data_IF_462981904591
#
_entry.id   IF_462981904591
#
_cell.length_a   1.000
_cell.length_b   1.000
_cell.length_c   1.000
_cell.angle_alpha   90.00
_cell.angle_beta   90.00
_cell.angle_gamma   90.00
#
_symmetry.space_group_name_H-M   'P 1'
#
loop_
_entity.id
_entity.type
_entity.pdbx_description
1 polymer ?
#
# COMPACT_ATOMS: atom_id res chain seq x y z
N UNK A 1 -7.44 6.07 31.08
CA UNK A 1 -6.52 5.54 30.32
C UNK A 1 -5.20 5.41 30.32
N UNK A 2 -4.60 4.76 29.90
CA UNK A 2 -3.07 4.07 30.42
C UNK A 2 -2.13 5.28 29.48
N UNK A 3 -1.30 5.86 29.58
CA UNK A 3 -0.42 6.68 29.46
C UNK A 3 0.96 5.96 28.79
N UNK A 4 0.78 4.87 27.93
CA UNK A 4 1.91 4.68 27.33
C UNK A 4 2.99 5.38 26.44
N UNK A 5 4.33 5.49 27.09
CA UNK A 5 5.08 6.17 26.10
C UNK A 5 5.67 5.54 24.58
N UNK A 6 5.93 6.28 23.94
CA UNK A 6 6.20 5.40 22.67
C UNK A 6 7.69 4.70 23.06
N UNK A 7 8.42 4.59 24.01
CA UNK A 7 9.11 3.69 24.10
C UNK A 7 8.99 2.62 24.43
N UNK A 8 7.77 2.61 25.46
CA UNK A 8 7.12 1.37 25.97
C UNK A 8 6.33 0.76 24.93
N UNK A 9 5.61 1.46 24.17
CA UNK A 9 4.87 0.88 23.02
C UNK A 9 5.94 0.15 22.00
N UNK A 10 7.06 1.11 21.50
CA UNK A 10 8.16 0.04 20.99
C UNK A 10 8.55 -1.19 21.66
N UNK A 11 8.43 -1.33 23.16
CA UNK A 11 9.25 -2.51 24.07
C UNK A 11 8.46 -3.80 23.75
N UNK A 12 6.99 -3.35 24.23
CA UNK A 12 6.11 -4.25 23.87
C UNK A 12 5.45 -4.30 22.29
N UNK A 13 5.68 -3.86 21.78
CA UNK A 13 5.24 -4.18 20.40
C UNK A 13 6.09 -3.91 19.56
N UNK A 14 7.20 -5.16 19.33
CA UNK A 14 8.45 -4.27 18.24
C UNK A 14 8.08 -4.68 17.03
N UNK A 15 8.54 -3.65 16.09
CA UNK A 15 9.00 -4.00 14.57
C UNK A 15 8.90 -5.25 13.92
N UNK A 16 8.29 -5.33 13.41
CA UNK A 16 8.42 -6.87 12.39
C UNK A 16 9.48 -6.52 11.44
N UNK A 17 10.27 -7.18 11.26
CA UNK A 17 11.35 -8.08 9.61
C UNK A 17 11.00 -7.39 8.60
N UNK A 18 11.44 -6.31 8.00
CA UNK A 18 11.57 -6.19 6.49
C UNK A 18 11.11 -7.11 5.91
N UNK A 19 12.05 -8.49 6.05
CA UNK A 19 12.24 -9.62 4.93
C UNK A 19 10.97 -9.91 5.25
N UNK A 20 10.26 -9.96 6.24
CA UNK A 20 8.61 -10.83 6.25
C UNK A 20 8.03 -10.08 5.35
N UNK A 21 7.86 -9.18 5.09
CA UNK A 21 6.73 -8.38 4.37
C UNK A 21 7.75 -8.47 2.56
N UNK A 22 9.02 -8.14 2.66
CA UNK A 22 9.30 -8.23 1.44
C UNK A 22 9.40 -9.70 0.61
N UNK A 23 8.83 -11.26 1.43
CA UNK A 23 8.89 -12.23 0.90
C UNK A 23 7.19 -12.60 0.43
N UNK A 24 6.58 -11.81 1.41
CA UNK A 24 5.13 -11.80 1.16
C UNK A 24 5.16 -11.23 -0.03
N UNK A 25 5.40 -9.81 -0.64
CA UNK A 25 5.27 -8.91 -1.78
C UNK A 25 5.68 -9.85 -3.40
N UNK A 26 6.93 -10.29 -3.02
CA UNK A 26 7.37 -11.12 -3.53
C UNK A 26 6.68 -12.42 -4.04
N UNK A 27 5.61 -13.34 -2.96
CA UNK A 27 4.78 -14.05 -3.50
C UNK A 27 3.78 -13.85 -4.17
N UNK A 28 3.19 -12.83 -4.08
CA UNK A 28 1.88 -11.86 -4.54
C UNK A 28 2.24 -11.38 -5.97
N UNK A 29 3.39 -10.92 -6.11
CA UNK A 29 3.77 -10.31 -7.43
C UNK A 29 4.27 -11.56 -8.29
N UNK A 30 4.76 -12.36 -8.12
CA UNK A 30 5.30 -13.90 -8.69
C UNK A 30 3.36 -14.28 -9.30
N UNK A 31 2.68 -14.57 -8.10
CA UNK A 31 1.21 -14.91 -8.44
C UNK A 31 0.38 -14.09 -9.97
N UNK A 32 0.45 -12.96 -9.56
CA UNK A 32 0.26 -11.74 -10.19
C UNK A 32 0.50 -11.85 -11.79
N UNK A 33 1.89 -11.79 -11.74
CA UNK A 33 2.48 -12.29 -13.05
C UNK A 33 2.17 -13.59 -13.50
N UNK A 34 2.59 -14.41 -13.07
CA UNK A 34 2.01 -16.02 -13.60
C UNK A 34 0.44 -15.90 -13.78
N UNK A 35 -0.96 -15.16 -13.15
CA UNK A 35 -1.95 -14.52 -13.95
C UNK A 35 -2.01 -14.22 -14.94
N UNK A 36 -0.86 -13.19 -15.22
CA UNK A 36 -0.97 -12.59 -16.22
C UNK A 36 -0.58 -13.12 -17.13
N UNK A 37 0.57 -13.94 -17.25
CA UNK A 37 1.09 -14.78 -18.73
C UNK A 37 -0.14 -15.69 -19.07
N UNK A 38 -0.45 -16.56 -17.68
CA UNK A 38 -2.10 -17.51 -17.95
C UNK A 38 -3.01 -16.62 -18.88
N UNK A 39 -3.28 -15.31 -18.80
CA UNK A 39 -3.74 -14.68 -19.59
C UNK A 39 -3.63 -14.27 -20.71
N UNK A 40 -2.60 -13.63 -20.70
CA UNK A 40 -1.82 -13.17 -22.24
C UNK A 40 -1.77 -14.85 -23.35
N UNK A 41 -1.48 -15.74 -22.68
CA UNK A 41 -1.40 -16.95 -23.21
C UNK A 41 -2.72 -17.91 -23.87
N UNK A 42 -3.59 -16.99 -23.68
CA UNK A 42 -5.33 -17.45 -23.42
C UNK A 42 -5.73 -18.63 -22.62
N UNK A 43 -5.24 -19.02 -21.62
CA UNK A 43 -5.52 -20.14 -20.57
C UNK A 43 -6.25 -19.39 -19.36
N UNK A 44 -6.15 -18.14 -19.36
CA UNK A 44 -7.03 -17.48 -18.16
C UNK A 44 -8.05 -16.35 -19.32
N UNK A 45 -9.29 -16.30 -18.84
CA UNK A 45 -9.95 -15.32 -19.11
C UNK A 45 -10.16 -14.08 -18.98
N UNK A 46 -10.40 -13.11 -19.23
CA UNK A 46 -10.48 -11.76 -18.84
C UNK A 46 -10.88 -11.38 -17.64
N UNK A 47 -12.64 -11.74 -17.39
CA UNK A 47 -13.34 -12.09 -16.57
C UNK A 47 -13.01 -12.67 -15.01
N UNK A 48 -11.88 -13.73 -15.23
CA UNK A 48 -11.35 -14.38 -14.34
C UNK A 48 -10.12 -13.35 -14.11
N UNK A 49 -8.92 -12.90 -14.80
CA UNK A 49 -8.13 -11.83 -15.01
C UNK A 49 -8.23 -10.62 -14.17
N UNK A 50 -9.06 -9.94 -14.62
CA UNK A 50 -9.35 -8.51 -13.94
C UNK A 50 -10.02 -9.03 -12.60
N UNK A 51 -10.99 -9.72 -11.98
CA UNK A 51 -11.07 -9.05 -10.34
C UNK A 51 -9.80 -10.33 -9.24
N UNK A 52 -9.69 -11.33 -10.40
CA UNK A 52 -8.12 -11.95 -9.23
C UNK A 52 -7.37 -11.01 -9.29
N UNK A 53 -6.86 -10.45 -10.75
CA UNK A 53 -5.33 -9.56 -10.85
C UNK A 53 -5.26 -8.52 -9.88
N UNK A 54 -6.74 -7.95 -9.30
CA UNK A 54 -6.85 -6.82 -8.78
C UNK A 54 -6.54 -7.20 -7.46
N UNK A 55 -7.39 -8.02 -6.76
CA UNK A 55 -7.30 -8.77 -5.47
C UNK A 55 -5.56 -9.26 -4.89
N UNK A 56 -5.18 -10.05 -5.84
CA UNK A 56 -3.65 -9.91 -6.18
C UNK A 56 -2.70 -8.96 -5.92
N UNK A 57 -3.09 -7.77 -6.63
CA UNK A 57 -2.32 -6.52 -6.77
C UNK A 57 -2.53 -5.97 -4.93
N UNK A 58 -3.69 -5.89 -4.75
CA UNK A 58 -4.32 -5.28 -3.28
C UNK A 58 -2.93 -6.05 -2.08
N UNK A 59 -3.18 -7.39 -2.13
CA UNK A 59 -2.63 -8.58 -1.28
C UNK A 59 -0.99 -7.82 -1.41
N UNK A 60 -0.16 -7.55 -2.94
CA UNK A 60 0.79 -6.94 -3.00
C UNK A 60 1.25 -5.44 -2.04
N UNK A 61 0.47 -4.76 -2.90
CA UNK A 61 0.43 -3.32 -1.82
C UNK A 61 0.02 -3.21 -0.63
N UNK A 62 -0.69 -4.38 0.17
CA UNK A 62 -0.77 -3.96 1.45
C UNK A 62 0.52 -4.27 2.15
N UNK A 63 1.56 -5.56 1.70
CA UNK A 63 2.91 -6.05 1.74
C UNK A 63 3.76 -4.85 2.17
N UNK A 64 3.23 -4.00 0.52
CA UNK A 64 4.92 -2.99 0.17
C UNK A 64 4.27 -1.78 1.26
N UNK A 65 2.99 -1.79 1.49
CA UNK A 65 2.77 -0.69 3.21
C UNK A 65 3.22 -1.02 4.37
N UNK A 66 3.05 -2.06 4.75
CA UNK A 66 3.62 -2.60 6.31
C UNK A 66 5.23 -2.39 5.99
N UNK A 67 5.94 -2.45 4.68
CA UNK A 67 7.38 -2.63 4.48
C UNK A 67 7.74 -1.66 4.37
N UNK A 68 7.10 -0.38 4.15
CA UNK A 68 7.89 0.96 4.73
C UNK A 68 7.56 1.43 6.37
N UNK A 69 7.17 0.49 6.95
CA UNK A 69 7.33 0.69 8.50
C UNK A 69 8.20 0.15 9.29
N UNK A 70 8.69 -1.74 8.79
CA UNK A 70 9.25 -2.03 9.09
C UNK A 70 10.69 -1.49 9.61
N UNK A 71 10.75 -2.52 10.54
CA UNK A 71 12.42 -2.28 10.85
C UNK A 71 13.54 -2.44 9.85
N UNK A 72 14.37 -1.59 9.44
CA UNK A 72 15.04 -1.48 8.81
C UNK A 72 16.43 -2.15 8.33
N UNK A 73 16.71 -2.45 9.90
CA UNK A 73 18.25 -2.72 10.11
C UNK A 73 18.45 -4.21 10.04
N UNK A 74 17.55 -5.00 9.73
CA UNK A 74 17.74 -6.27 8.87
C UNK A 74 17.36 -7.00 7.67
N UNK A 75 17.77 -5.69 7.06
CA UNK A 75 17.23 -6.18 5.68
C UNK A 75 18.30 -5.96 4.87
N UNK A 76 18.33 -7.79 3.96
CA UNK A 76 19.65 -7.92 3.03
C UNK A 76 19.61 -6.72 2.25
N UNK A 77 20.74 -6.48 1.81
CA UNK A 77 21.43 -5.11 0.69
C UNK A 77 21.07 -5.60 -0.47
N UNK A 78 20.19 -6.66 -0.82
CA UNK A 78 19.78 -6.99 -1.77
C UNK A 78 19.08 -8.29 -2.03
N UNK A 79 17.78 -8.25 -2.57
CA UNK A 79 16.77 -9.03 -2.55
C UNK A 79 15.64 -9.55 -3.58
N UNK A 80 15.45 -10.63 -4.16
CA UNK A 80 14.98 -10.38 -5.56
C UNK A 80 13.87 -10.25 -5.77
N UNK A 81 12.96 -10.03 -4.59
CA UNK A 81 11.26 -8.82 -4.44
C UNK A 81 12.16 -7.44 -4.84
N UNK A 82 12.96 -7.05 -4.47
CA UNK A 82 13.37 -5.47 -4.55
C UNK A 82 13.14 -5.43 -6.32
N UNK A 83 13.87 -6.24 -7.17
CA UNK A 83 13.31 -6.19 -8.68
C UNK A 83 12.23 -5.95 -8.95
N UNK A 84 11.20 -6.88 -8.26
CA UNK A 84 9.90 -7.25 -8.87
C UNK A 84 9.02 -6.37 -8.41
N UNK A 85 9.18 -5.42 -7.37
CA UNK A 85 9.16 -4.03 -6.63
C UNK A 85 8.90 -3.34 -7.89
N UNK A 86 9.70 -3.18 -8.85
CA UNK A 86 9.75 -1.75 -10.23
C UNK A 86 8.66 -2.70 -10.72
N UNK A 87 8.37 -3.86 -10.98
CA UNK A 87 7.63 -4.38 -11.93
C UNK A 87 5.87 -4.47 -11.78
N UNK A 88 5.38 -4.35 -10.39
CA UNK A 88 4.40 -4.55 -10.41
C UNK A 88 3.45 -2.95 -9.93
N UNK A 89 4.66 -2.01 -9.78
CA UNK A 89 4.27 -0.36 -9.25
C UNK A 89 3.86 -0.12 -10.42
N UNK A 90 2.62 0.50 -10.27
CA UNK A 90 1.91 1.87 -12.05
C UNK A 90 2.91 3.02 -11.64
N UNK A 91 3.80 2.91 -10.46
CA UNK A 91 4.70 4.31 -10.26
C UNK A 91 5.71 4.35 -10.75
N UNK A 92 5.77 5.36 -11.64
CA UNK A 92 8.03 5.61 -11.57
C UNK A 92 8.52 6.05 -10.49
N UNK A 93 8.13 6.42 -9.72
CA UNK A 93 8.72 6.38 -8.01
C UNK A 93 9.39 5.01 -7.82
N UNK A 94 10.64 4.93 -7.42
CA UNK A 94 11.17 3.96 -6.38
C UNK A 94 11.32 3.77 -4.80
N UNK A 95 11.13 2.93 -4.64
CA UNK A 95 10.68 2.31 -3.10
C UNK A 95 11.72 3.74 -1.88
N UNK A 96 12.38 4.42 -2.41
CA UNK A 96 13.07 5.29 -1.57
C UNK A 96 12.21 6.60 -1.22
N UNK A 97 12.20 6.97 -2.73
CA UNK A 97 10.88 8.04 -3.13
C UNK A 97 9.69 7.67 -2.19
N UNK A 98 9.00 6.62 -2.18
CA UNK A 98 7.88 6.06 -1.94
C UNK A 98 7.49 6.02 -0.27
N UNK A 99 9.21 5.90 0.12
CA UNK A 99 8.74 6.25 2.21
C UNK A 99 9.27 7.24 2.37
N UNK A 100 9.85 8.33 1.79
CA UNK A 100 10.18 9.34 1.91
C UNK A 100 8.95 9.74 1.74
N UNK A 101 8.19 9.95 0.39
CA UNK A 101 6.45 10.47 1.03
C UNK A 101 5.86 10.10 1.79
N UNK A 102 5.83 8.70 1.94
CA UNK A 102 4.68 8.05 2.88
C UNK A 102 4.44 8.40 4.60
N UNK A 103 6.61 8.52 4.99
CA UNK A 103 6.67 9.40 6.00
C UNK A 103 6.44 10.64 6.36
N UNK A 104 7.01 11.27 5.51
CA UNK A 104 5.89 12.85 4.65
C UNK A 104 4.79 12.43 5.38
N UNK A 105 3.53 12.58 4.75
CA UNK A 105 2.16 12.21 5.01
C UNK A 105 2.18 11.75 6.75
N UNK A 106 2.87 11.22 7.17
CA UNK A 106 1.99 10.53 8.56
C UNK A 106 2.95 12.06 9.56
N UNK A 107 3.84 12.43 8.88
CA UNK A 107 3.80 14.19 9.51
C UNK A 107 3.43 15.31 9.28
N UNK A 108 2.87 15.11 8.36
CA UNK A 108 2.07 16.95 8.22
C UNK A 108 0.45 16.39 7.39
N UNK A 109 0.35 15.43 7.62
CA UNK A 109 -1.20 14.84 7.48
C UNK A 109 -2.11 15.79 6.94
N UNK A 110 -3.40 15.68 6.22
CA UNK A 110 -4.26 16.52 5.37
C UNK A 110 -3.66 18.33 5.21
N UNK A 111 -2.25 18.58 5.11
CA UNK A 111 -1.90 19.51 5.18
C UNK A 111 -1.45 20.08 4.22
N UNK A 112 -1.00 21.19 3.05
CA UNK A 112 -0.58 21.10 1.96
C UNK A 112 0.45 20.78 1.43
N UNK A 113 1.35 20.68 2.07
CA UNK A 113 2.77 19.69 2.15
C UNK A 113 2.24 18.07 1.87
N UNK A 114 1.26 17.54 2.85
CA UNK A 114 0.91 17.04 2.39
C UNK A 114 1.07 16.16 1.02
N UNK A 115 1.70 14.96 0.41
CA UNK A 115 1.46 14.59 -0.94
C UNK A 115 0.26 14.02 -1.52
N UNK A 116 -0.47 13.28 -0.30
CA UNK A 116 -1.57 12.49 -0.23
C UNK A 116 -2.88 13.68 0.03
N UNK A 117 -2.51 14.74 -0.22
CA UNK A 117 -3.63 15.72 0.28
C UNK A 117 -4.85 16.27 -0.99
N UNK A 118 -4.37 15.71 -2.67
CA UNK A 118 -5.51 16.04 -3.28
C UNK A 118 -6.28 14.54 -2.89
N UNK A 119 -6.37 13.33 -2.60
CA UNK A 119 -7.10 12.15 -2.36
C UNK A 119 -7.69 12.63 -1.01
N UNK A 120 -7.26 13.58 -0.54
CA UNK A 120 -7.63 13.67 1.44
C UNK A 120 -9.16 14.63 0.77
N UNK A 121 -9.36 14.78 -0.17
CA UNK A 121 -10.94 15.65 -0.50
C UNK A 121 -11.65 15.70 -0.05
N UNK A 122 -13.04 16.38 0.52
CA UNK A 122 -13.88 16.01 0.99
C UNK A 122 -15.02 15.27 0.14
N UNK A 123 -15.00 15.74 -1.00
CA UNK A 123 -15.97 15.10 -1.48
C UNK A 123 -15.48 13.93 -2.48
N UNK A 124 -15.89 12.12 -1.98
CA UNK A 124 -15.21 11.46 -2.51
C UNK A 124 -15.02 10.76 -3.94
N UNK A 125 -16.27 11.83 -4.69
CA UNK A 125 -15.82 11.15 -5.85
C UNK A 125 -14.53 11.84 -6.92
N UNK A 126 -14.36 13.33 -6.46
CA UNK A 126 -13.16 13.92 -6.76
C UNK A 126 -11.88 13.07 -6.17
N UNK A 127 -12.06 12.76 -4.74
CA UNK A 127 -10.81 11.71 -4.34
C UNK A 127 -10.90 10.12 -4.98
N UNK A 128 -11.44 9.54 -5.47
CA UNK A 128 -11.61 8.73 -6.25
C UNK A 128 -10.96 8.84 -7.46
N UNK A 129 -11.34 9.79 -8.09
CA UNK A 129 -10.70 10.64 -9.31
C UNK A 129 -9.13 10.90 -9.41
N UNK A 130 -8.42 11.45 -8.31
CA UNK A 130 -7.46 11.89 -7.66
C UNK A 130 -6.20 10.61 -7.28
N UNK A 131 -7.11 9.72 -7.16
CA UNK A 131 -6.32 8.15 -6.61
C UNK A 131 -6.19 7.35 -7.76
N UNK A 132 -6.89 7.32 -8.81
CA UNK A 132 -6.97 6.95 -10.06
C UNK A 132 -4.96 7.25 -11.16
N UNK A 133 -5.34 8.65 -10.61
CA UNK A 133 -4.31 9.19 -11.36
C UNK A 133 -2.83 9.62 -10.25
N UNK A 134 -2.85 9.04 -9.00
CA UNK A 134 -2.23 9.14 -8.39
C UNK A 134 -0.38 8.92 -8.53
N UNK A 135 -0.58 7.76 -9.56
CA UNK A 135 0.77 7.79 -9.56
C UNK A 135 2.07 8.82 -10.11
N UNK A 136 1.63 9.36 -11.22
CA UNK A 136 1.61 10.63 -11.71
C UNK A 136 1.76 12.11 -11.25
N UNK A 137 0.66 12.16 -10.07
CA UNK A 137 0.86 13.05 -9.14
C UNK A 137 1.93 13.17 -7.96
N UNK A 138 2.07 12.06 -7.37
CA UNK A 138 3.85 11.49 -6.88
C UNK A 138 4.65 12.09 -7.23
N UNK A 139 4.82 11.04 -8.65
CA UNK A 139 5.88 11.23 -9.46
C UNK A 139 6.41 12.90 -10.03
N UNK A 140 5.11 13.71 -10.21
CA UNK A 140 5.24 15.06 -10.73
C UNK A 140 5.53 15.88 -9.17
N UNK A 141 4.92 15.67 -8.07
CA UNK A 141 5.35 16.03 -7.03
C UNK A 141 6.44 16.20 -6.78
N UNK A 142 7.19 15.14 -6.78
CA UNK A 142 8.94 14.49 -6.35
C UNK A 142 9.73 15.39 -7.35
N UNK A 143 9.07 15.24 -8.56
CA UNK A 143 9.68 15.87 -9.70
C UNK A 143 10.49 17.00 -9.44
N UNK A 144 9.03 18.13 -8.99
CA UNK A 144 8.95 19.19 -8.88
C UNK A 144 10.12 19.64 -7.93
N UNK A 145 9.87 19.15 -6.66
CA UNK A 145 11.02 19.40 -5.27
C UNK A 145 12.14 18.89 -5.03
N UNK A 146 12.60 17.79 -6.21
CA UNK A 146 13.52 17.27 -5.76
C UNK A 146 14.61 16.69 -7.13
N UNK A 147 13.33 17.06 -8.02
CA UNK A 147 14.48 17.60 -9.96
C UNK A 147 14.52 15.43 -10.12
N UNK A 148 14.67 15.28 -11.17
CA UNK A 148 15.18 14.26 -12.47
C UNK A 148 16.59 13.63 -11.72
N UNK A 149 16.68 12.54 -10.43
CA UNK A 149 17.58 12.02 -10.49
C UNK A 149 17.98 11.01 -11.44
N UNK A 150 19.09 10.39 -11.11
CA UNK A 150 19.80 9.45 -12.43
C UNK A 150 18.95 7.69 -11.95
N UNK A 151 19.01 7.59 -10.66
CA UNK A 151 18.21 6.76 -10.33
C UNK A 151 16.55 6.68 -10.66
N UNK A 152 16.07 7.87 -10.55
CA UNK A 152 14.31 8.26 -10.83
C UNK A 152 14.52 7.99 -12.53
N UNK A 153 15.63 8.16 -13.26
CA UNK A 153 15.52 8.39 -14.76
C UNK A 153 16.36 6.82 -15.05
N UNK A 154 16.54 6.04 -14.09
CA UNK A 154 16.68 4.18 -14.55
C UNK A 154 15.69 3.32 -14.05
N UNK A 155 14.76 3.81 -13.15
CA UNK A 155 13.43 3.48 -13.10
C UNK A 155 11.97 3.87 -14.07
N UNK A 156 12.48 4.73 -14.47
CA UNK A 156 11.56 5.20 -15.80
C UNK A 156 11.35 4.00 -16.93
N UNK A 157 13.27 3.68 -17.04
CA UNK A 157 13.60 3.23 -18.42
C UNK A 157 13.39 1.40 -17.99
N UNK A 158 13.57 1.65 -16.65
CA UNK A 158 13.26 0.03 -16.41
C UNK A 158 11.40 -0.46 -16.38
N UNK A 159 10.60 0.48 -15.83
CA UNK A 159 9.60 0.44 -16.75
C UNK A 159 8.81 0.71 -17.95
N UNK A 160 9.83 1.63 -19.11
CA UNK A 160 9.36 1.23 -20.28
C UNK A 160 9.60 0.03 -21.08
N UNK A 161 11.29 -0.89 -20.35
CA UNK A 161 11.78 -2.19 -20.92
C UNK A 161 10.39 -2.96 -20.26
N UNK A 162 9.79 -2.67 -18.70
CA UNK A 162 8.42 -3.61 -19.14
C UNK A 162 7.57 -3.82 -19.67
N UNK A 163 7.12 -2.38 -19.97
CA UNK A 163 6.03 -2.41 -21.21
C UNK A 163 6.12 -3.26 -22.16
N UNK A 164 7.33 -2.60 -22.61
CA UNK A 164 7.98 -3.67 -23.77
C UNK A 164 8.29 -5.09 -23.88
N UNK A 165 8.52 -5.66 -22.40
CA UNK A 165 7.90 -7.05 -22.38
C UNK A 165 6.71 -7.07 -22.63
N UNK A 166 5.75 -6.72 -21.78
CA UNK A 166 4.25 -7.18 -21.87
C UNK A 166 3.63 -7.32 -22.89
N UNK A 167 3.80 -6.44 -23.65
CA UNK A 167 3.73 -6.03 -24.79
C UNK A 167 4.01 -7.25 -26.05
N UNK A 168 5.27 -7.54 -25.90
CA UNK A 168 5.59 -8.51 -26.50
C UNK A 168 5.18 -10.03 -26.42
N UNK A 169 4.76 -10.20 -25.10
CA UNK A 169 4.42 -11.44 -24.26
C UNK A 169 2.53 -11.20 -24.77
N UNK A 170 1.86 -10.23 -24.58
CA UNK A 170 0.56 -10.67 -24.46
C UNK A 170 -0.42 -9.45 -25.99
N UNK A 171 0.98 -8.88 -25.91
CA UNK A 171 0.30 -7.96 -27.56
C UNK A 171 -0.27 -6.60 -27.06
N UNK A 172 -0.89 -5.76 -27.72
CA UNK A 172 -1.78 -4.05 -27.05
C UNK A 172 -2.62 -4.64 -26.36
N UNK A 173 -3.70 -5.29 -26.17
CA UNK A 173 -4.90 -6.08 -25.47
C UNK A 173 -4.21 -6.62 -24.01
N UNK A 174 -3.11 -7.54 -24.39
CA UNK A 174 -2.66 -7.78 -22.88
C UNK A 174 -1.70 -6.44 -21.95
N UNK A 175 -0.89 -5.64 -23.05
CA UNK A 175 -0.52 -4.46 -22.05
C UNK A 175 -1.67 -3.49 -21.67
N UNK A 176 -2.72 -3.72 -22.24
CA UNK A 176 -3.82 -2.32 -21.78
C UNK A 176 -4.62 -3.43 -20.10
N UNK A 177 -4.76 -4.24 -20.95
CA UNK A 177 -5.57 -5.35 -19.39
C UNK A 177 -4.71 -5.16 -18.09
N UNK A 178 -3.38 -5.63 -18.24
CA UNK A 178 -2.37 -5.14 -17.76
C UNK A 178 -2.31 -4.02 -16.74
N UNK A 179 -2.22 -2.96 -17.27
CA UNK A 179 -2.23 -1.47 -16.92
C UNK A 179 -3.85 -1.46 -15.91
N UNK A 180 -4.82 -1.65 -16.73
CA UNK A 180 -5.80 -1.21 -16.56
C UNK A 180 -6.21 -1.80 -15.04
N UNK A 181 -6.19 -3.44 -14.73
CA UNK A 181 -5.52 -3.72 -13.75
C UNK A 181 -4.70 -3.55 -12.54
N UNK A 182 -3.51 -3.43 -12.87
CA UNK A 182 -2.94 -2.46 -11.85
C UNK A 182 -3.08 -1.15 -11.46
N UNK A 183 -4.00 -0.08 -12.31
CA UNK A 183 -4.64 1.45 -11.85
C UNK A 183 -5.45 1.08 -11.28
N UNK A 184 -6.56 0.53 -11.14
CA UNK A 184 -7.71 -0.45 -10.38
C UNK A 184 -7.34 -0.44 -9.34
N UNK A 185 -6.49 -1.34 -9.02
CA UNK A 185 -6.14 -1.90 -7.62
C UNK A 185 -5.21 -0.89 -7.06
N UNK A 186 -4.34 -0.23 -7.69
CA UNK A 186 -3.65 1.10 -7.11
C UNK A 186 -4.57 1.76 -6.25
N UNK A 187 -5.85 2.62 -7.75
CA UNK A 187 -6.94 3.73 -7.41
C UNK A 187 -7.82 3.13 -6.25
N UNK A 188 -7.86 1.78 -6.06
CA UNK A 188 -8.51 1.04 -5.04
C UNK A 188 -8.22 1.20 -3.38
N UNK A 189 -6.11 1.04 -3.86
CA UNK A 189 -5.76 1.30 -2.45
C UNK A 189 -5.61 2.34 -1.92
N UNK A 190 -5.46 3.40 -2.61
CA UNK A 190 -5.09 4.78 -2.13
C UNK A 190 -6.37 5.32 -1.88
N UNK A 191 -7.67 4.90 -2.59
CA UNK A 191 -8.86 5.57 -2.04
C UNK A 191 -9.59 5.13 -0.48
N UNK A 192 -9.00 3.94 -0.75
CA UNK A 192 -8.88 2.86 1.03
C UNK A 192 -7.72 3.82 2.36
N UNK A 193 -6.97 3.73 1.75
CA UNK A 193 -5.74 4.14 2.30
C UNK A 193 -5.30 6.17 2.75
N UNK A 194 -5.93 6.54 1.69
CA UNK A 194 -6.08 7.81 1.59
C UNK A 194 -7.24 8.89 2.20
N UNK A 195 -8.42 8.54 1.60
CA UNK A 195 -9.96 8.66 1.46
C UNK A 195 -10.14 7.99 2.72
N UNK A 196 -10.46 7.04 3.02
CA UNK A 196 -11.51 5.97 3.68
C UNK A 196 -10.98 6.27 5.07
N UNK A 197 -9.75 5.63 5.42
CA UNK A 197 -9.68 6.00 6.61
C UNK A 197 -9.13 7.09 7.30
N UNK A 198 -9.00 8.24 6.98
CA UNK A 198 -9.35 9.67 7.45
C UNK A 198 -10.27 10.46 7.44
N UNK A 199 -11.60 9.36 7.22
CA UNK A 199 -12.87 9.61 7.41
C UNK A 199 -13.18 10.31 8.91
N UNK A 200 -13.74 11.20 9.27
CA UNK A 200 -14.20 10.79 11.07
C UNK A 200 -14.68 10.24 11.87
N UNK A 201 -15.47 9.26 10.77
CA UNK A 201 -15.86 8.10 11.70
C UNK A 201 -15.31 6.79 11.54
N UNK A 202 -14.19 7.01 11.52
CA UNK A 202 -13.29 5.69 11.61
C UNK A 202 -11.99 6.29 12.66
N UNK A 203 -11.08 7.51 11.83
CA UNK A 203 -10.06 8.33 12.28
C UNK A 203 -9.77 8.63 13.63
N UNK A 204 -11.01 9.01 13.93
CA UNK A 204 -10.98 9.81 15.12
C UNK A 204 -11.67 8.94 16.80
N UNK A 205 -11.14 7.66 16.53
CA UNK A 205 -11.33 6.77 17.10
C UNK A 205 -10.30 5.57 17.39
N UNK A 206 -10.01 5.51 18.60
CA UNK A 206 -8.61 4.37 19.13
C UNK A 206 -9.61 3.08 19.03
N UNK A 207 -10.55 3.24 19.29
CA UNK A 207 -11.42 1.54 19.22
C UNK A 207 -12.63 2.03 18.10
N UNK A 208 -12.46 1.72 16.51
CA UNK A 208 -13.70 2.05 15.74
C UNK A 208 -14.53 1.21 15.96
N UNK A 209 -15.61 1.15 14.92
CA UNK A 209 -16.90 0.02 14.81
C UNK A 209 -16.54 -0.61 13.98
N UNK A 210 -16.82 -2.20 13.94
CA UNK A 210 -16.24 -3.31 13.44
C UNK A 210 -16.79 -3.35 12.31
N UNK A 211 -16.18 -3.19 10.89
CA UNK A 211 -17.54 -3.77 9.79
C UNK A 211 -18.44 -4.36 10.09
N UNK A 212 -19.40 -4.71 9.32
CA UNK A 212 -20.29 -5.87 9.25
C UNK A 212 -19.67 -7.37 8.75
N UNK A 213 -20.10 -8.42 9.91
CA UNK A 213 -19.82 -9.64 9.03
C UNK A 213 -19.45 -9.93 7.52
N UNK A 214 -20.39 -9.70 7.01
CA UNK A 214 -20.14 -10.14 5.55
C UNK A 214 -18.89 -9.45 4.66
N UNK A 215 -18.80 -7.94 5.16
CA UNK A 215 -17.88 -7.08 4.62
C UNK A 215 -16.46 -7.44 5.22
N UNK A 216 -16.62 -7.48 6.34
CA UNK A 216 -15.19 -7.98 7.23
C UNK A 216 -14.63 -9.63 6.65
N UNK A 217 -15.27 -10.50 6.06
CA UNK A 217 -15.13 -11.69 5.36
C UNK A 217 -14.47 -11.60 3.97
N UNK A 218 -14.90 -10.56 3.23
CA UNK A 218 -14.62 -10.14 2.25
C UNK A 218 -13.44 -9.04 1.95
N UNK A 219 -13.68 -8.18 2.68
CA UNK A 219 -12.05 -7.86 3.03
C UNK A 219 -11.16 -8.80 3.77
N UNK A 220 -10.93 -9.69 4.27
CA UNK A 220 -10.18 -10.88 4.62
C UNK A 220 -9.47 -11.36 3.58
N UNK A 221 -10.91 -11.81 2.91
CA UNK A 221 -10.51 -12.75 1.46
C UNK A 221 -9.89 -11.92 0.40
N UNK A 222 -9.90 -10.20 0.24
CA UNK A 222 -9.49 -9.53 -1.35
C UNK A 222 -8.09 -9.10 -0.56
N UNK A 223 -8.33 -8.44 0.28
CA UNK A 223 -7.06 -8.02 1.03
C UNK A 223 -5.75 -8.32 2.06
N UNK A 224 -6.78 -8.54 2.69
CA UNK A 224 -6.17 -9.35 3.68
C UNK A 224 -6.51 -9.24 5.21
N UNK A 225 -6.35 -9.74 5.94
CA UNK A 225 -6.70 -9.91 7.78
C UNK A 225 -5.51 -8.73 8.37
N UNK A 226 -4.39 -8.45 8.21
CA UNK A 226 -3.83 -7.19 8.22
C UNK A 226 -3.97 -6.17 8.21
N UNK A 227 -4.48 -6.54 7.07
CA UNK A 227 -4.68 -4.46 6.18
C UNK A 227 -6.06 -4.54 7.45
N UNK A 228 -7.20 -5.24 7.36
CA UNK A 228 -8.31 -5.12 7.91
C UNK A 228 -7.79 -4.21 9.35
N UNK A 229 -7.27 -4.61 9.80
CA UNK A 229 -6.25 -3.49 11.08
C UNK A 229 -6.00 -2.49 11.25
N UNK A 230 -5.39 -2.47 10.10
CA UNK A 230 -4.29 -0.91 9.71
C UNK A 230 -5.35 -0.40 9.44
N UNK A 231 -6.29 -0.24 8.36
CA UNK A 231 -7.39 0.18 8.33
C UNK A 231 -8.40 0.76 9.46
N UNK A 232 -9.00 -0.44 9.96
CA UNK A 232 -9.59 0.11 11.45
C UNK A 232 -8.97 0.87 12.58
N UNK A 233 -7.84 0.39 12.71
CA UNK A 233 -6.89 1.54 13.54
C UNK A 233 -5.75 2.27 13.14
N UNK A 234 -6.69 2.78 12.09
CA UNK A 234 -5.75 4.02 11.65
C UNK A 234 -4.82 4.87 12.03
N UNK A 235 -5.49 5.84 13.02
CA UNK A 235 -5.42 6.27 14.16
C UNK A 235 -3.76 6.35 14.73
N UNK A 236 -4.09 4.93 15.20
CA UNK A 236 -2.79 4.60 16.11
C UNK A 236 -2.04 4.19 15.48
N UNK A 237 -2.07 3.69 13.86
CA UNK A 237 -1.13 3.51 13.07
C UNK A 237 -0.40 5.00 12.67
N UNK A 238 -0.94 5.73 12.88
CA UNK A 238 -0.19 6.89 12.54
C UNK A 238 0.71 7.44 13.88
N UNK A 239 0.15 7.19 15.15
CA UNK A 239 0.73 7.57 16.45
C UNK A 239 2.01 6.81 16.39
N UNK A 240 1.71 5.49 15.81
CA UNK A 240 2.64 4.54 16.53
C UNK A 240 2.81 3.47 15.11
N UNK A 241 3.84 4.08 14.41
CA UNK A 241 3.61 3.95 13.06
C UNK A 241 4.35 2.50 13.09
N UNK A 242 5.37 2.42 13.44
CA UNK A 242 6.44 1.24 13.78
C UNK A 242 5.66 0.00 14.55
N UNK A 243 4.63 -0.01 15.43
CA UNK A 243 3.76 -1.43 15.75
C UNK A 243 2.85 -1.77 14.44
N UNK A 244 3.60 -3.34 14.31
CA UNK A 244 2.60 -4.00 13.05
C UNK A 244 1.56 -4.07 13.01
N UNK A 245 0.21 -3.56 11.87
CA UNK A 245 -1.13 -3.72 11.93
C UNK A 245 -1.88 -4.76 12.72
N UNK A 246 -1.42 -6.47 12.25
CA UNK A 246 -1.56 -7.18 13.41
C UNK A 246 -1.59 -6.92 14.78
N UNK A 247 -0.93 -6.40 15.23
CA UNK A 247 -0.96 -5.98 16.79
C UNK A 247 -1.92 -4.83 17.16
N UNK A 248 -1.98 -3.78 16.41
CA UNK A 248 -3.04 -2.88 16.44
C UNK A 248 -4.15 -2.93 17.49
N UNK A 249 -5.07 -4.25 17.31
CA UNK A 249 -5.75 -4.48 18.29
C UNK A 249 -5.05 -4.62 19.61
N UNK A 250 -4.16 -5.07 19.90
CA UNK A 250 -3.53 -5.64 21.42
C UNK A 250 -3.32 -4.29 21.57
N UNK A 251 -2.85 -3.25 20.96
CA UNK A 251 -2.18 -1.72 21.74
C UNK A 251 -3.33 -1.23 21.83
N UNK A 252 -4.31 -1.45 21.31
CA UNK A 252 -5.66 -0.64 21.01
C UNK A 252 -6.29 -0.90 23.00
N UNK A 253 -6.36 -2.05 23.39
CA UNK A 253 -7.14 -2.93 24.37
C UNK A 253 -6.31 -2.12 25.51
N UNK A 254 -4.85 -1.83 25.48
CA UNK A 254 -3.68 -1.64 26.15
C UNK A 254 -4.09 0.06 26.29
N UNK A 255 -3.95 0.85 25.39
CA UNK A 255 -4.85 2.16 25.67
C UNK A 255 -5.87 2.60 26.27
N UNK A 256 -6.82 1.37 25.98
CA UNK A 256 -7.99 1.79 26.91
C UNK A 256 -8.46 0.91 28.11
N UNK A 257 -7.47 0.20 28.75
CA UNK A 257 -7.94 -0.46 29.86
C UNK A 257 -7.64 0.69 31.22
N UNK A 258 -8.72 0.13 31.88
CA UNK A 258 -8.70 0.58 33.13
C UNK A 258 -7.33 0.89 33.86
N UNK A 259 -6.94 2.29 34.10
CA UNK A 259 -5.87 2.05 35.36
C UNK A 259 -5.94 1.44 36.67
N UNK A 260 -5.13 0.05 36.63
CA UNK A 260 -5.22 -0.82 37.95
C UNK A 260 -5.95 -1.71 37.25
N UNK A 261 -6.27 -2.52 36.33
CA UNK A 261 -6.28 -3.82 35.88
C UNK A 261 -5.34 -4.94 35.22
#
# INVERSE_FOLDING_TARGET
>A
MVRLTRREVRRRFPADPRARYERGMFGWSLAFHALYVAFAAGAAPAWLFGPLGVALFLRYFNRWHEALHADQREAPRWHPARALLVVVSPVYLGRAELEELHLLHHRVEGGEADPDHAMMHDNPLRAALMCVIQPELLALWFIRRRGLSPGLAARMTAHALQWAALMWLGGWEGLVAYNAVVRLGNALAWFVFAWVVHQPWLYGHVEPRELPRPVRWLWFAVVGRENYWGVRFHLLHHLFSAVPDRRLPALARELTAPEGA
#
